data_IF_615355603260
#
_entry.id   IF_615355603260
#
_cell.length_a   1.000
_cell.length_b   1.000
_cell.length_c   1.000
_cell.angle_alpha   90.00
_cell.angle_beta   90.00
_cell.angle_gamma   90.00
#
_symmetry.space_group_name_H-M   'P 1'
#
loop_
_entity.id
_entity.type
_entity.pdbx_description
1 polymer ?
#
# COMPACT_ATOMS: atom_id res chain seq x y z
N UNK A 1 -3.25 -26.17 -75.84
CA UNK A 1 -3.72 -25.56 -74.40
C UNK A 1 -2.42 -25.60 -73.33
N UNK A 2 -2.04 -24.24 -72.50
CA UNK A 2 -1.25 -24.47 -71.98
C UNK A 2 -1.52 -24.26 -70.74
N UNK A 3 -1.83 -24.54 -69.49
CA UNK A 3 -2.27 -25.02 -68.60
C UNK A 3 -1.22 -24.12 -67.19
N UNK A 4 -1.35 -22.41 -67.02
CA UNK A 4 -1.11 -21.16 -66.25
C UNK A 4 -1.19 -21.76 -64.69
N UNK A 5 -0.40 -22.30 -63.86
CA UNK A 5 -0.83 -22.78 -62.69
C UNK A 5 -0.08 -21.41 -61.92
N UNK A 6 -1.28 -20.81 -60.93
CA UNK A 6 -0.99 -19.50 -60.47
C UNK A 6 -0.66 -19.97 -58.93
N UNK A 7 0.67 -19.59 -58.39
CA UNK A 7 0.83 -20.14 -56.69
C UNK A 7 0.74 -19.07 -55.86
N UNK A 8 -0.18 -19.18 -55.37
CA UNK A 8 -0.13 -18.13 -54.03
C UNK A 8 0.43 -18.08 -52.72
N UNK A 9 1.64 -16.89 -52.62
CA UNK A 9 2.10 -17.18 -51.76
C UNK A 9 1.33 -16.25 -50.67
N UNK A 10 0.96 -17.01 -49.42
CA UNK A 10 0.83 -16.68 -48.23
C UNK A 10 1.87 -16.17 -47.21
N UNK A 11 1.89 -14.40 -47.64
CA UNK A 11 3.21 -13.87 -46.66
C UNK A 11 2.36 -14.00 -45.60
N UNK A 12 2.73 -14.67 -44.15
CA UNK A 12 2.47 -14.65 -42.78
C UNK A 12 3.39 -13.73 -42.15
N UNK A 13 3.00 -12.37 -42.15
CA UNK A 13 3.42 -11.36 -41.46
C UNK A 13 3.20 -11.76 -40.12
N UNK A 14 4.35 -11.83 -39.63
CA UNK A 14 4.54 -12.23 -37.90
C UNK A 14 5.00 -11.03 -36.98
N UNK A 15 4.05 -10.63 -36.38
CA UNK A 15 3.76 -9.05 -35.99
C UNK A 15 5.07 -9.39 -34.62
N UNK A 16 5.88 -9.00 -34.23
CA UNK A 16 6.69 -8.97 -33.08
C UNK A 16 6.12 -8.09 -32.68
N UNK A 17 5.45 -8.95 -31.33
CA UNK A 17 5.31 -7.75 -30.24
C UNK A 17 6.51 -7.55 -29.42
N UNK A 18 7.15 -6.26 -29.51
CA UNK A 18 7.88 -6.05 -28.97
C UNK A 18 7.70 -5.34 -28.02
N UNK A 19 7.79 -6.27 -26.84
CA UNK A 19 7.56 -6.11 -25.15
C UNK A 19 8.77 -5.25 -24.86
N UNK A 20 8.36 -3.76 -24.86
CA UNK A 20 8.97 -2.77 -24.62
C UNK A 20 8.76 -2.98 -22.56
N UNK A 21 10.93 -3.29 -22.19
CA UNK A 21 10.46 -3.27 -21.08
C UNK A 21 10.54 -2.02 -20.92
N UNK A 22 9.39 -1.35 -19.79
CA UNK A 22 9.36 -0.57 -19.10
C UNK A 22 10.50 -0.34 -18.35
N UNK A 23 10.91 0.77 -19.06
CA UNK A 23 12.03 1.25 -18.26
C UNK A 23 11.73 1.39 -16.16
N UNK A 24 12.64 0.81 -15.74
CA UNK A 24 12.42 1.20 -14.45
C UNK A 24 12.86 2.65 -13.87
N UNK A 25 11.87 3.27 -14.55
CA UNK A 25 11.51 4.57 -14.07
C UNK A 25 10.47 5.33 -13.65
N UNK A 26 10.18 6.50 -12.61
CA UNK A 26 8.99 6.86 -12.38
C UNK A 26 7.90 7.15 -13.57
N UNK A 27 6.66 6.44 -12.98
CA UNK A 27 5.79 6.97 -14.11
C UNK A 27 4.48 7.39 -13.88
N UNK A 28 3.68 7.80 -13.81
CA UNK A 28 1.84 7.61 -13.84
C UNK A 28 1.09 6.87 -14.56
N UNK A 29 0.36 6.53 -13.46
CA UNK A 29 -0.91 5.00 -14.12
C UNK A 29 -1.73 6.19 -13.71
N UNK A 30 -2.89 6.20 -15.36
CA UNK A 30 -4.27 6.40 -15.57
C UNK A 30 -4.99 5.45 -14.68
N UNK A 31 -6.17 5.42 -14.03
CA UNK A 31 -7.19 4.40 -13.39
C UNK A 31 -8.06 4.01 -15.17
N UNK A 32 -8.03 3.19 -15.38
CA UNK A 32 -8.63 3.15 -16.51
C UNK A 32 -10.37 3.82 -16.35
N UNK A 33 -10.70 3.86 -17.65
CA UNK A 33 -12.27 4.64 -17.13
C UNK A 33 -12.63 5.88 -16.48
N UNK A 34 -11.73 6.78 -15.98
CA UNK A 34 -11.34 8.17 -15.15
C UNK A 34 -9.91 9.13 -15.88
N UNK A 35 -9.85 9.93 -15.92
CA UNK A 35 -8.83 10.81 -15.75
C UNK A 35 -8.17 10.61 -14.43
N UNK A 36 -8.22 9.98 -13.16
CA UNK A 36 -7.31 9.76 -12.01
C UNK A 36 -6.55 9.41 -12.63
N UNK A 37 -5.39 9.34 -11.91
CA UNK A 37 -4.43 9.01 -12.30
C UNK A 37 -2.86 8.85 -10.49
N UNK A 38 -2.08 8.42 -10.58
CA UNK A 38 -1.25 8.03 -9.44
C UNK A 38 0.07 8.10 -10.09
N UNK A 39 0.98 8.24 -9.39
CA UNK A 39 2.33 8.47 -9.06
C UNK A 39 2.83 7.27 -8.89
N UNK A 40 3.98 6.45 -9.42
CA UNK A 40 4.92 5.44 -9.00
C UNK A 40 6.44 5.52 -9.28
N UNK A 41 7.16 5.40 -8.01
CA UNK A 41 8.33 5.68 -8.06
C UNK A 41 9.27 4.72 -7.73
N UNK A 42 10.50 4.46 -9.09
CA UNK A 42 11.09 3.17 -8.38
C UNK A 42 12.01 3.30 -7.21
N UNK A 43 12.27 1.98 -6.82
CA UNK A 43 12.89 2.25 -5.76
C UNK A 43 13.62 0.54 -5.88
N UNK A 44 14.98 1.01 -5.74
CA UNK A 44 15.93 -0.23 -6.55
C UNK A 44 16.02 -0.90 -5.59
N UNK A 45 16.58 -2.07 -5.63
CA UNK A 45 17.09 -3.09 -4.90
C UNK A 45 18.24 -2.87 -4.18
N UNK A 46 18.08 -3.34 -2.81
CA UNK A 46 19.32 -3.16 -2.12
C UNK A 46 19.27 -4.32 -0.81
N UNK A 47 20.10 -3.59 0.19
CA UNK A 47 19.97 -4.30 1.43
C UNK A 47 19.98 -2.62 2.85
N UNK A 48 19.42 -2.94 3.42
CA UNK A 48 19.13 -2.25 5.12
C UNK A 48 19.13 -2.96 6.29
N UNK A 49 19.40 -1.86 7.22
CA UNK A 49 18.98 -2.42 8.68
C UNK A 49 17.81 -2.34 8.98
N UNK A 50 16.75 -3.27 8.91
CA UNK A 50 15.51 -3.65 9.58
C UNK A 50 15.33 -3.44 11.00
N UNK A 51 14.31 -2.36 11.43
CA UNK A 51 14.55 -2.36 12.62
C UNK A 51 15.29 -1.22 13.86
N UNK A 52 15.90 -1.25 15.32
CA UNK A 52 16.25 -0.24 15.73
C UNK A 52 16.23 -0.58 16.85
N UNK A 53 17.86 -1.54 17.06
CA UNK A 53 18.32 -2.03 18.69
C UNK A 53 18.20 -0.80 20.18
N UNK A 54 18.49 0.79 19.77
CA UNK A 54 18.39 1.63 19.98
C UNK A 54 17.32 2.20 20.69
N UNK A 55 16.00 2.24 19.63
CA UNK A 55 14.79 2.73 20.27
C UNK A 55 14.37 1.95 21.73
N UNK A 56 14.39 1.24 22.43
CA UNK A 56 14.05 0.79 23.63
C UNK A 56 12.96 -0.07 23.21
N UNK A 57 12.43 -0.33 21.81
CA UNK A 57 11.20 -0.60 21.79
C UNK A 57 11.39 -2.12 21.38
N UNK A 58 10.89 -3.36 22.03
CA UNK A 58 11.13 -4.89 22.28
C UNK A 58 11.12 -5.08 20.27
N UNK A 59 10.12 -4.99 20.20
CA UNK A 59 9.52 -5.32 18.53
C UNK A 59 10.08 -4.78 17.32
N UNK A 60 11.09 -3.72 17.91
CA UNK A 60 11.99 -3.52 16.79
C UNK A 60 13.38 -3.96 17.26
N UNK A 61 13.38 -5.26 17.56
CA UNK A 61 14.74 -5.98 17.89
C UNK A 61 14.75 -7.51 18.09
N UNK A 62 15.78 -8.06 17.38
CA UNK A 62 16.94 -7.33 17.33
C UNK A 62 16.99 -6.66 15.65
N UNK A 63 17.59 -5.34 15.25
CA UNK A 63 17.73 -5.34 13.95
C UNK A 63 18.80 -6.13 13.19
N UNK A 64 17.73 -6.23 11.59
CA UNK A 64 18.11 -7.38 10.72
C UNK A 64 18.72 -6.53 9.80
N UNK A 65 19.76 -7.31 9.16
CA UNK A 65 20.18 -6.83 7.69
C UNK A 65 19.47 -7.62 7.30
N UNK A 66 18.56 -6.57 6.19
CA UNK A 66 17.51 -7.72 5.19
C UNK A 66 17.58 -7.05 3.86
N UNK A 67 17.81 -8.18 2.41
CA UNK A 67 17.42 -7.66 1.10
C UNK A 67 16.28 -7.49 0.38
N UNK A 68 15.99 -6.27 0.04
CA UNK A 68 14.96 -6.14 -0.55
C UNK A 68 14.70 -6.21 -2.26
N UNK A 69 14.17 -6.67 -3.65
CA UNK A 69 14.10 -6.87 -4.35
C UNK A 69 13.57 -5.49 -4.87
N UNK A 70 13.38 -4.95 -5.88
CA UNK A 70 13.46 -3.73 -6.82
C UNK A 70 11.59 -3.94 -6.79
N UNK A 71 11.13 -2.42 -6.54
CA UNK A 71 9.67 -2.48 -7.00
C UNK A 71 9.41 -1.06 -7.06
N UNK A 72 8.11 -1.18 -7.63
CA UNK A 72 7.87 0.45 -7.47
C UNK A 72 6.82 0.98 -6.36
N UNK A 73 7.28 2.27 -5.95
CA UNK A 73 6.04 2.45 -4.81
C UNK A 73 5.30 3.98 -4.86
N UNK A 74 3.99 3.53 -4.53
CA UNK A 74 3.59 4.94 -4.66
C UNK A 74 4.51 6.26 -3.94
N UNK A 75 4.35 7.08 -4.83
CA UNK A 75 4.86 8.48 -4.35
C UNK A 75 3.98 8.68 -2.86
N UNK A 76 2.40 9.45 -3.02
CA UNK A 76 2.02 9.32 -2.07
C UNK A 76 0.75 7.81 -1.51
N UNK A 77 0.41 8.37 -0.19
CA UNK A 77 -0.81 7.34 0.06
C UNK A 77 -2.31 7.57 -1.29
N UNK A 78 -2.85 6.60 -0.97
CA UNK A 78 -4.26 6.23 -2.16
C UNK A 78 -5.02 6.77 -1.79
N UNK A 79 -5.75 7.70 -2.63
CA UNK A 79 -6.46 9.47 -2.20
C UNK A 79 -7.46 8.88 -2.16
N UNK A 80 -8.79 9.38 -1.71
CA UNK A 80 -9.98 9.36 -1.60
C UNK A 80 -10.68 9.25 -3.14
N UNK A 81 -9.96 9.82 -4.35
CA UNK A 81 -9.93 10.13 -5.40
C UNK A 81 -10.18 9.17 -6.00
N UNK A 82 -9.43 8.16 -5.97
CA UNK A 82 -8.60 7.06 -6.40
C UNK A 82 -9.82 6.12 -6.30
N UNK A 83 -9.59 5.60 -5.06
CA UNK A 83 -10.63 4.71 -3.90
C UNK A 83 -12.25 4.90 -4.26
N UNK A 84 -12.30 5.63 -4.54
CA UNK A 84 -14.35 6.27 -4.91
C UNK A 84 -14.31 5.70 -6.14
N UNK A 85 -13.38 5.33 -6.93
CA UNK A 85 -13.89 4.83 -8.58
C UNK A 85 -13.75 3.32 -8.00
N UNK A 86 -13.09 2.64 -7.34
CA UNK A 86 -13.53 1.32 -6.62
C UNK A 86 -14.78 0.97 -6.15
N UNK A 87 -15.09 2.08 -5.14
CA UNK A 87 -16.11 1.73 -4.10
C UNK A 87 -17.69 1.98 -5.23
N UNK A 88 -17.68 2.58 -6.08
CA UNK A 88 -18.95 3.14 -7.20
C UNK A 88 -18.67 2.57 -8.47
N UNK A 89 -18.05 1.26 -8.55
CA UNK A 89 -17.55 0.61 -9.76
C UNK A 89 -18.84 -0.68 -9.63
N UNK A 90 -20.11 -0.12 -10.39
CA UNK A 90 -21.14 -0.84 -10.38
C UNK A 90 -21.15 -2.56 -10.85
N UNK A 91 -19.92 -2.64 -11.83
CA UNK A 91 -19.47 -3.83 -12.87
C UNK A 91 -18.46 -4.78 -12.32
N UNK A 92 -17.87 -4.10 -10.97
CA UNK A 92 -17.40 -5.42 -10.52
C UNK A 92 -17.48 -6.41 -9.39
N UNK A 93 -18.68 -6.10 -8.85
CA UNK A 93 -19.86 -7.14 -8.18
C UNK A 93 -19.99 -8.21 -9.14
N UNK A 94 -19.60 -9.27 -8.88
CA UNK A 94 -19.59 -10.90 -10.03
C UNK A 94 -20.96 -11.17 -9.61
N UNK A 95 -21.51 -11.16 -8.01
CA UNK A 95 -22.97 -11.73 -7.69
C UNK A 95 -23.52 -9.99 -7.37
N UNK A 96 -24.94 -10.73 -7.58
CA UNK A 96 -25.99 -9.63 -7.74
C UNK A 96 -26.52 -9.43 -6.06
N UNK A 97 -25.51 -10.10 -5.22
CA UNK A 97 -25.65 -9.74 -3.40
C UNK A 97 -25.57 -8.53 -3.46
N UNK A 98 -26.76 -7.87 -2.99
CA UNK A 98 -26.36 -6.36 -2.54
C UNK A 98 -26.14 -6.53 -0.71
N UNK A 99 -25.20 -6.74 -0.44
CA UNK A 99 -24.74 -6.28 0.93
C UNK A 99 -23.21 -5.78 1.15
N UNK A 100 -23.14 -5.76 2.62
CA UNK A 100 -22.02 -5.40 3.24
C UNK A 100 -20.53 -6.08 3.04
N UNK A 101 -20.98 -7.61 2.37
CA UNK A 101 -20.27 -8.82 2.77
C UNK A 101 -19.31 -8.37 1.11
N UNK A 102 -20.23 -8.58 -0.15
CA UNK A 102 -20.17 -9.25 -1.44
C UNK A 102 -19.48 -7.91 -1.91
N UNK A 103 -19.38 -6.72 -1.67
CA UNK A 103 -18.88 -5.62 -2.24
C UNK A 103 -18.82 -4.15 -1.39
N UNK A 104 -17.87 -3.17 -1.71
CA UNK A 104 -17.27 -2.47 -0.96
C UNK A 104 -18.79 -0.92 -1.00
N UNK A 105 -19.17 -0.90 0.54
CA UNK A 105 -20.39 -0.82 0.81
C UNK A 105 -20.11 0.87 1.38
N UNK A 106 -21.23 1.79 0.84
CA UNK A 106 -20.62 3.39 1.21
C UNK A 106 -21.07 3.40 2.40
N UNK A 107 -20.47 4.02 3.51
CA UNK A 107 -20.30 3.85 4.92
C UNK A 107 -22.04 4.44 5.37
N UNK A 108 -22.30 4.08 6.46
CA UNK A 108 -23.81 4.63 6.68
C UNK A 108 -23.18 5.89 7.65
N UNK A 109 -22.18 5.84 8.07
CA UNK A 109 -21.82 7.56 8.72
C UNK A 109 -20.40 8.12 8.23
N UNK A 110 -20.42 9.38 8.39
CA UNK A 110 -18.93 9.97 7.96
C UNK A 110 -18.22 9.51 8.38
N UNK A 111 -17.64 8.66 8.18
CA UNK A 111 -16.36 8.00 9.08
C UNK A 111 -14.77 8.99 8.62
N UNK A 112 -14.78 10.06 7.89
CA UNK A 112 -13.91 11.08 7.96
C UNK A 112 -14.23 12.46 8.94
N UNK A 113 -15.37 12.15 9.65
CA UNK A 113 -15.52 13.03 10.44
C UNK A 113 -15.39 14.65 10.28
N UNK A 114 -15.48 14.73 8.43
CA UNK A 114 -15.63 16.17 8.42
C UNK A 114 -14.48 16.50 7.98
N UNK A 115 -13.24 15.36 7.39
CA UNK A 115 -11.54 16.08 7.68
C UNK A 115 -11.52 16.15 5.97
N UNK A 116 -12.46 16.02 5.42
CA UNK A 116 -12.41 15.99 3.72
C UNK A 116 -11.88 14.53 2.90
N UNK A 117 -12.51 14.79 1.62
CA UNK A 117 -12.64 13.50 1.06
C UNK A 117 -11.97 14.17 -0.72
N UNK A 118 -12.36 14.62 -1.62
CA UNK A 118 -11.76 14.82 -2.78
C UNK A 118 -10.81 15.79 -2.35
N UNK A 119 -10.32 15.84 -3.96
CA UNK A 119 -9.32 16.82 -4.17
C UNK A 119 -7.76 16.62 -3.22
N UNK A 120 -7.40 15.38 -3.56
CA UNK A 120 -6.10 14.78 -2.53
C UNK A 120 -6.07 14.53 -1.79
N UNK A 121 -7.29 13.88 -0.63
CA UNK A 121 -7.22 13.57 0.86
C UNK A 121 -7.17 12.05 0.37
N UNK A 122 -6.39 11.60 1.89
CA UNK A 122 -5.94 9.78 1.91
C UNK A 122 -7.29 9.32 1.38
N UNK A 123 -7.64 8.33 1.04
CA UNK A 123 -8.43 7.05 1.31
C UNK A 123 -8.27 6.75 2.93
N UNK A 124 -9.48 6.26 3.45
CA UNK A 124 -9.46 6.31 5.04
C UNK A 124 -9.96 5.27 5.29
N UNK A 125 -9.96 4.74 6.87
CA UNK A 125 -10.96 4.20 7.57
C UNK A 125 -11.62 2.46 7.10
N UNK A 126 -10.51 1.90 5.91
CA UNK A 126 -10.67 0.88 5.34
C UNK A 126 -10.41 -0.39 6.13
N UNK A 127 -10.45 -1.46 6.06
CA UNK A 127 -9.76 -2.53 6.74
C UNK A 127 -8.56 -2.80 5.99
N UNK A 128 -7.91 -3.36 6.04
CA UNK A 128 -6.33 -3.91 5.09
C UNK A 128 -7.66 -4.67 4.04
N UNK A 129 -8.48 -5.78 4.28
CA UNK A 129 -9.46 -6.46 3.50
C UNK A 129 -9.85 -5.83 2.64
N UNK A 130 -10.31 -4.15 2.63
CA UNK A 130 -10.66 -3.38 1.99
C UNK A 130 -9.68 -2.92 0.68
N UNK A 131 -8.30 -2.86 1.68
CA UNK A 131 -7.53 -1.92 0.76
C UNK A 131 -6.55 -3.33 -0.25
N UNK A 132 -6.28 -4.82 -0.20
CA UNK A 132 -6.38 -5.63 -0.97
C UNK A 132 -7.56 -5.64 -1.94
N UNK A 133 -8.69 -5.81 -1.45
CA UNK A 133 -9.89 -5.57 -2.60
C UNK A 133 -9.42 -4.63 -3.79
N UNK A 134 -9.39 -3.19 -3.29
CA UNK A 134 -8.88 -2.35 -4.26
C UNK A 134 -7.56 -2.73 -5.37
N UNK A 135 -6.78 -3.18 -4.76
CA UNK A 135 -5.07 -3.88 -5.14
C UNK A 135 -6.10 -4.79 -6.34
N UNK A 136 -6.69 -5.62 -6.03
CA UNK A 136 -7.47 -6.75 -7.22
C UNK A 136 -8.01 -6.52 -8.02
N UNK A 137 -8.73 -4.96 -7.70
CA UNK A 137 -9.62 -4.31 -8.55
C UNK A 137 -8.81 -3.67 -9.58
N UNK A 138 -8.18 -2.88 -9.01
CA UNK A 138 -6.72 -2.81 -10.16
C UNK A 138 -6.10 -3.76 -10.84
N UNK A 139 -5.70 -4.36 -10.74
CA UNK A 139 -5.58 -5.70 -11.41
C UNK A 139 -6.39 -6.06 -12.80
N UNK A 140 -7.23 -5.94 -12.31
CA UNK A 140 -8.71 -6.39 -13.08
C UNK A 140 -8.73 -4.99 -14.06
N UNK A 141 -8.62 -3.81 -13.61
CA UNK A 141 -8.69 -2.81 -14.63
C UNK A 141 -7.24 -2.71 -15.51
N UNK A 142 -6.10 -3.09 -14.78
CA UNK A 142 -5.18 -2.37 -15.56
C UNK A 142 -3.81 -3.58 -15.95
N UNK A 143 -4.21 -4.91 -15.78
CA UNK A 143 -3.69 -6.29 -16.04
C UNK A 143 -2.35 -5.88 -15.44
N UNK A 144 -1.82 -4.96 -14.48
CA UNK A 144 -0.69 -4.70 -13.55
C UNK A 144 -1.56 -4.92 -12.32
N UNK A 145 0.16 -5.89 -11.78
CA UNK A 145 -0.22 -6.37 -10.51
C UNK A 145 -0.10 -5.44 -9.59
N UNK A 146 -0.72 -4.61 -8.74
CA UNK A 146 -0.49 -3.86 -7.68
C UNK A 146 -0.64 -4.30 -6.10
N UNK A 147 -0.28 -4.45 -5.30
CA UNK A 147 -0.02 -4.71 -3.73
C UNK A 147 0.06 -3.63 -2.76
N UNK A 148 -0.47 -4.14 -1.42
CA UNK A 148 0.53 -3.35 -0.27
C UNK A 148 1.64 -3.94 -0.32
N UNK A 149 2.50 -2.61 0.23
CA UNK A 149 4.17 -3.42 0.80
C UNK A 149 3.85 -4.56 1.76
N UNK A 150 4.71 -5.21 1.54
CA UNK A 150 5.68 -5.76 3.37
C UNK A 150 5.97 -4.59 3.74
N UNK A 151 5.89 -4.79 5.40
CA UNK A 151 6.99 -4.51 6.28
C UNK A 151 8.20 -4.39 6.03
N UNK A 152 8.94 -4.89 5.72
CA UNK A 152 10.51 -4.85 5.15
C UNK A 152 10.78 -3.88 3.85
N UNK A 153 9.52 -3.71 3.24
CA UNK A 153 9.43 -2.85 1.71
C UNK A 153 9.02 -1.45 2.48
N UNK A 154 8.37 -1.54 3.40
CA UNK A 154 7.51 -0.05 3.55
C UNK A 154 9.13 0.72 4.26
N UNK A 155 9.36 -0.16 5.42
CA UNK A 155 10.83 0.50 6.01
C UNK A 155 12.05 0.84 4.85
N UNK A 156 12.38 -0.21 4.39
CA UNK A 156 12.96 0.57 3.33
C UNK A 156 12.91 1.63 2.29
N UNK A 157 11.68 1.70 1.67
CA UNK A 157 11.40 2.87 1.22
C UNK A 157 11.23 4.39 2.08
N UNK A 158 10.61 3.88 3.28
CA UNK A 158 10.70 4.89 4.23
C UNK A 158 12.46 5.59 4.49
N UNK A 159 13.02 4.70 5.37
CA UNK A 159 14.48 5.25 5.45
C UNK A 159 14.88 6.14 4.02
N UNK A 160 14.91 5.64 2.59
CA UNK A 160 15.19 5.84 1.81
C UNK A 160 17.41 5.85 1.98
N UNK A 161 17.78 5.02 2.42
CA UNK A 161 19.44 4.71 2.62
C UNK A 161 19.81 5.15 4.15
N UNK A 162 18.89 5.65 4.80
CA UNK A 162 19.45 5.85 6.01
C UNK A 162 18.76 5.10 7.23
N UNK A 163 19.93 5.59 7.78
CA UNK A 163 19.90 4.83 9.27
C UNK A 163 19.32 5.30 10.68
N UNK A 164 18.87 6.70 10.93
CA UNK A 164 18.81 7.62 12.02
C UNK A 164 17.46 7.29 11.89
N UNK A 165 16.98 7.87 13.19
CA UNK A 165 15.42 7.57 13.36
C UNK A 165 14.56 7.72 12.73
N UNK A 166 14.28 8.90 12.27
CA UNK A 166 13.68 9.53 10.83
C UNK A 166 14.47 9.67 9.65
N UNK A 167 14.18 9.64 8.35
CA UNK A 167 15.12 9.24 7.12
C UNK A 167 16.01 11.17 7.28
N UNK A 168 15.05 11.89 7.57
CA UNK A 168 15.90 13.43 7.91
C UNK A 168 17.44 13.62 8.97
N UNK A 169 16.88 12.17 9.78
CA UNK A 169 18.26 12.20 11.12
C UNK A 169 17.11 11.84 12.24
N UNK A 170 17.92 12.34 13.13
CA UNK A 170 17.63 12.03 15.08
C UNK A 170 17.07 13.27 15.78
N UNK A 171 16.79 14.56 14.77
CA UNK A 171 15.97 15.25 15.66
C UNK A 171 14.79 15.67 14.99
N UNK A 172 13.71 15.29 16.38
CA UNK A 172 12.46 15.33 15.64
C UNK A 172 11.79 16.70 15.49
N UNK A 173 12.58 18.22 15.83
CA UNK A 173 12.11 19.44 15.57
C UNK A 173 11.79 19.09 13.74
N UNK A 174 12.27 18.38 13.00
CA UNK A 174 12.37 18.58 11.57
C UNK A 174 11.13 17.64 11.45
N UNK A 175 10.67 17.51 12.20
CA UNK A 175 9.26 16.43 11.72
C UNK A 175 8.49 17.49 10.89
N UNK A 176 8.57 18.68 11.12
CA UNK A 176 6.79 19.72 10.83
C UNK A 176 7.16 20.23 9.46
N UNK A 177 8.34 20.01 8.55
CA UNK A 177 8.96 20.25 7.36
C UNK A 177 8.52 18.71 6.26
N UNK A 178 7.97 17.46 7.17
CA UNK A 178 8.07 16.20 6.43
C UNK A 178 6.97 15.82 6.75
N UNK A 179 6.11 15.90 7.98
CA UNK A 179 4.81 15.26 8.40
C UNK A 179 4.17 16.08 8.86
N UNK A 180 2.48 15.39 9.31
CA UNK A 180 1.60 15.96 9.42
C UNK A 180 1.58 14.87 11.22
N UNK A 181 1.61 15.30 12.42
CA UNK A 181 1.42 14.59 13.08
C UNK A 181 1.02 15.08 14.40
N UNK A 182 0.64 15.07 15.85
CA UNK A 182 -0.14 15.78 16.54
C UNK A 182 0.37 17.27 16.51
N UNK A 183 1.40 17.61 16.49
CA UNK A 183 1.85 18.61 16.85
C UNK A 183 1.76 19.48 16.40
N UNK A 184 1.73 19.47 14.59
CA UNK A 184 1.22 20.25 13.57
C UNK A 184 -0.13 20.53 12.91
N UNK A 185 -0.82 19.24 13.01
CA UNK A 185 -1.84 18.46 12.19
C UNK A 185 -3.33 19.43 11.97
N UNK A 186 -2.93 19.89 13.43
CA UNK A 186 -4.51 20.56 13.84
C UNK A 186 -5.58 19.34 14.32
N UNK A 187 -4.97 17.59 14.91
CA UNK A 187 -6.38 16.95 14.88
C UNK A 187 -6.86 16.37 13.97
N UNK A 188 -5.90 16.88 12.33
CA UNK A 188 -7.17 16.06 11.48
C UNK A 188 -5.71 15.56 9.72
N UNK A 189 -5.92 14.53 9.81
CA UNK A 189 -5.21 14.17 8.09
C UNK A 189 -5.38 15.31 7.12
N UNK A 190 -4.29 15.76 6.75
CA UNK A 190 -4.59 16.46 5.27
C UNK A 190 -4.33 16.30 4.03
N UNK A 191 -4.47 17.12 2.57
CA UNK A 191 -3.81 16.44 1.56
C UNK A 191 -2.75 15.86 0.99
N UNK A 192 -2.31 14.65 0.46
CA UNK A 192 -1.39 13.96 0.29
C UNK A 192 -0.31 14.91 -0.43
N UNK A 193 1.17 14.73 -0.33
CA UNK A 193 1.96 15.32 -0.97
C UNK A 193 2.32 16.81 -0.56
N UNK A 194 1.84 17.53 0.55
CA UNK A 194 1.93 19.01 1.03
C UNK A 194 3.06 19.08 1.89
N UNK A 195 3.83 17.88 2.33
CA UNK A 195 5.12 18.23 3.15
C UNK A 195 6.23 17.95 1.88
N UNK A 196 7.76 18.25 2.52
CA UNK A 196 8.35 17.68 1.69
C UNK A 196 8.75 15.89 1.72
N UNK A 197 9.32 15.47 0.58
CA UNK A 197 9.51 13.73 0.28
C UNK A 197 10.49 13.88 1.24
N UNK A 198 10.95 12.23 0.99
CA UNK A 198 11.92 11.51 1.84
C UNK A 198 12.86 11.83 -0.12
N UNK A 199 14.18 11.47 0.52
CA UNK A 199 15.02 11.80 -0.33
C UNK A 199 15.04 10.52 -2.00
N UNK A 200 13.86 9.92 -1.64
CA UNK A 200 13.31 8.58 -2.98
C UNK A 200 12.20 9.37 -3.40
N UNK A 201 12.08 10.46 -3.04
CA UNK A 201 10.46 10.93 -3.71
C UNK A 201 9.09 10.74 -3.13
N UNK A 202 9.33 10.08 -1.82
CA UNK A 202 7.98 9.81 -1.37
C UNK A 202 7.47 10.08 -0.31
N UNK A 203 6.31 10.79 -0.46
CA UNK A 203 5.72 11.71 0.42
C UNK A 203 4.84 11.32 1.56
N UNK A 204 4.72 11.87 2.66
CA UNK A 204 4.00 11.24 3.58
C UNK A 204 4.06 10.27 4.21
N UNK A 205 5.46 9.63 4.18
CA UNK A 205 5.70 8.83 4.21
C UNK A 205 5.92 8.27 6.52
N UNK A 206 5.68 9.64 6.87
CA UNK A 206 5.80 9.52 8.19
C UNK A 206 4.53 10.74 8.24
N UNK A 207 3.59 9.95 9.76
CA UNK A 207 2.48 10.86 9.77
C UNK A 207 1.33 10.71 8.24
N UNK A 208 0.42 11.87 8.74
CA UNK A 208 -1.09 11.88 8.26
C UNK A 208 -2.06 10.59 8.24
N UNK A 209 -1.94 9.22 7.73
CA UNK A 209 -2.39 8.35 7.64
C UNK A 209 -1.55 7.15 7.77
N UNK A 210 -1.45 6.36 8.91
CA UNK A 210 -0.54 4.77 9.22
C UNK A 210 -0.92 4.00 8.02
N UNK A 211 0.03 3.42 7.52
CA UNK A 211 -0.49 2.69 5.84
C UNK A 211 -0.62 1.20 6.50
N UNK A 212 -1.08 0.41 6.06
CA UNK A 212 -1.30 -0.93 5.91
C UNK A 212 -0.04 -1.73 5.20
N UNK A 213 0.41 -2.78 5.75
CA UNK A 213 1.36 -3.78 5.24
C UNK A 213 0.75 -5.08 5.16
N UNK A 214 1.42 -5.54 4.11
CA UNK A 214 0.64 -7.23 4.08
C UNK A 214 0.91 -7.66 5.36
N UNK A 215 2.25 -7.25 6.42
CA UNK A 215 2.35 -8.79 7.55
C UNK A 215 1.67 -8.96 8.61
N UNK A 216 1.11 -10.03 8.96
CA UNK A 216 1.05 -10.40 10.43
C UNK A 216 1.48 -10.04 11.42
N UNK A 217 1.04 -8.47 11.89
CA UNK A 217 2.18 -8.15 13.49
C UNK A 217 2.11 -9.54 14.24
N UNK A 218 4.03 -9.51 14.76
CA UNK A 218 4.46 -10.87 15.57
C UNK A 218 5.29 -9.95 16.14
N UNK A 219 5.44 -10.28 17.78
CA UNK A 219 6.11 -8.80 18.41
C UNK A 219 7.86 -9.36 18.07
N UNK A 220 7.94 -10.36 18.24
CA UNK A 220 9.12 -10.95 17.94
C UNK A 220 9.76 -11.50 16.65
N UNK A 221 9.03 -10.97 15.71
CA UNK A 221 9.19 -11.47 14.41
C UNK A 221 10.60 -11.44 13.61
N UNK A 222 11.21 -9.92 14.12
CA UNK A 222 12.96 -10.03 13.64
C UNK A 222 13.98 -11.13 14.78
N UNK A 223 13.47 -11.28 15.86
CA UNK A 223 14.01 -12.67 16.22
C UNK A 223 14.59 -13.59 15.32
N UNK A 224 13.67 -14.16 14.20
CA UNK A 224 13.54 -15.34 13.64
C UNK A 224 14.03 -14.82 12.20
N UNK A 225 14.56 -13.65 11.63
CA UNK A 225 15.29 -13.03 10.78
C UNK A 225 16.57 -13.85 10.77
N UNK A 226 17.42 -13.84 9.70
CA UNK A 226 18.94 -14.44 10.00
C UNK A 226 19.55 -12.72 8.92
N UNK A 227 20.25 -12.69 9.32
CA UNK A 227 20.84 -11.17 8.35
C UNK A 227 20.61 -12.00 7.09
N UNK A 228 20.80 -10.97 5.82
CA UNK A 228 20.37 -11.56 4.73
C UNK A 228 19.25 -12.13 3.92
N UNK A 229 18.35 -12.20 4.60
CA UNK A 229 17.33 -12.42 4.38
C UNK A 229 16.67 -11.51 3.38
N UNK A 230 16.11 -12.31 2.51
CA UNK A 230 15.75 -11.61 1.28
C UNK A 230 13.74 -11.73 1.09
N UNK A 231 13.56 -10.40 0.98
CA UNK A 231 11.74 -10.20 0.98
C UNK A 231 11.39 -10.66 1.58
N UNK A 232 11.65 -10.57 3.38
CA UNK A 232 10.71 -11.79 4.23
C UNK A 232 9.22 -10.44 4.19
N UNK A 233 8.37 -11.63 4.56
CA UNK A 233 6.84 -11.18 5.08
C UNK A 233 6.21 -11.90 5.80
N UNK A 234 5.80 -11.87 7.18
CA UNK A 234 4.49 -12.41 8.02
C UNK A 234 3.17 -12.40 7.28
N UNK A 235 3.18 -14.21 6.47
CA UNK A 235 2.01 -13.74 5.54
C UNK A 235 1.10 -14.33 7.00
N UNK A 236 -0.01 -13.43 7.04
CA UNK A 236 -1.31 -13.47 8.20
C UNK A 236 -1.88 -14.72 7.85
N UNK A 237 -2.05 -14.94 9.16
CA UNK A 237 -2.75 -16.93 10.03
C UNK A 237 -3.90 -16.36 10.71
N UNK A 238 -4.26 -14.78 11.18
CA UNK A 238 -5.52 -14.26 11.55
C UNK A 238 -5.57 -13.24 11.06
N UNK A 239 -7.12 -12.91 11.02
CA UNK A 239 -7.27 -11.39 10.77
C UNK A 239 -7.15 -9.80 11.43
N UNK A 240 -6.31 -10.49 12.77
CA UNK A 240 -5.87 -9.73 13.66
C UNK A 240 -4.85 -9.88 14.92
N UNK A 241 -3.68 -9.76 15.04
CA UNK A 241 -3.08 -8.04 15.25
C UNK A 241 -2.62 -8.48 13.41
N UNK A 242 -2.66 -6.93 12.71
CA UNK A 242 -1.46 -6.57 11.29
C UNK A 242 -1.23 -5.22 11.66
N UNK A 243 0.48 -5.56 11.15
CA UNK A 243 0.75 -4.39 10.95
C UNK A 243 0.39 -3.14 10.02
N UNK A 244 0.89 -1.84 10.68
CA UNK A 244 0.73 -0.69 10.06
C UNK A 244 2.11 0.34 10.60
N UNK A 245 2.35 0.97 9.25
CA UNK A 245 3.87 1.94 9.32
C UNK A 245 3.46 3.49 9.45
N UNK A 246 4.15 4.11 9.72
CA UNK A 246 3.86 5.33 9.40
C UNK A 246 3.86 6.39 10.75
N UNK A 247 3.02 5.97 11.32
CA UNK A 247 2.46 6.61 12.89
C UNK A 247 1.11 7.65 11.99
N UNK A 248 0.55 8.53 12.64
CA UNK A 248 0.08 9.14 11.65
C UNK A 248 -1.17 10.73 12.46
N UNK A 249 -1.54 11.72 11.67
CA UNK A 249 -1.52 12.79 12.12
C UNK A 249 -2.10 13.25 14.16
N UNK A 250 -2.51 11.80 14.46
CA UNK A 250 -2.70 12.40 16.02
C UNK A 250 -1.79 11.51 16.48
N UNK A 251 -0.58 10.84 16.14
CA UNK A 251 0.09 10.58 16.93
C UNK A 251 1.69 11.64 17.48
N UNK A 252 2.37 10.89 18.64
CA UNK A 252 3.40 12.09 19.00
C UNK A 252 4.91 10.90 17.91
N UNK A 253 5.75 12.24 17.69
CA UNK A 253 7.07 11.87 17.19
C UNK A 253 7.99 10.62 17.33
N UNK A 254 7.73 9.81 18.35
CA UNK A 254 8.17 8.56 18.49
C UNK A 254 7.17 7.14 17.80
N UNK A 255 6.13 7.44 17.51
CA UNK A 255 5.50 6.53 16.21
C UNK A 255 6.26 7.13 14.92
N UNK A 256 6.22 8.16 14.90
CA UNK A 256 6.87 8.43 13.10
C UNK A 256 7.93 7.98 12.74
N UNK A 257 8.53 7.07 14.27
CA UNK A 257 10.18 6.52 13.62
C UNK A 257 10.08 6.07 12.44
N UNK A 258 11.46 6.06 11.43
CA UNK A 258 10.74 4.52 10.58
C UNK A 258 10.80 3.06 10.62
N UNK A 259 11.69 3.06 12.35
CA UNK A 259 11.44 1.76 12.80
C UNK A 259 10.00 1.27 13.31
N UNK A 260 9.56 2.28 13.64
CA UNK A 260 8.36 2.59 14.58
C UNK A 260 7.32 0.99 13.64
N UNK A 261 6.34 0.36 14.79
CA UNK A 261 5.59 -0.75 14.32
C UNK A 261 4.44 -0.51 14.61
N UNK A 262 3.43 -0.15 14.11
CA UNK A 262 1.94 0.31 14.50
C UNK A 262 1.41 -1.58 14.63
N UNK A 263 -0.01 -1.26 14.91
CA UNK A 263 -0.74 -2.67 15.33
C UNK A 263 -2.24 -2.33 15.38
N UNK A 264 -2.54 -3.01 14.31
CA UNK A 264 -4.06 -3.07 14.45
C UNK A 264 -5.16 -3.04 15.74
N UNK A 265 -6.56 -2.60 15.76
CA UNK A 265 -7.07 -2.80 17.00
C UNK A 265 -8.73 -2.98 16.86
N UNK A 266 -8.80 -4.27 17.59
CA UNK A 266 -10.43 -4.83 16.88
C UNK A 266 -11.25 -3.33 17.93
N UNK A 267 -10.79 -2.66 18.44
CA UNK A 267 -11.44 -1.15 18.67
C UNK A 267 -11.90 -0.30 17.41
N UNK A 268 -11.21 -0.64 16.44
CA UNK A 268 -11.83 0.42 15.63
C UNK A 268 -12.78 0.15 15.03
N UNK A 269 -13.82 -0.95 14.89
CA UNK A 269 -14.63 -1.17 14.49
C UNK A 269 -15.82 -1.60 15.26
N UNK A 270 -15.52 -0.96 16.47
CA UNK A 270 -16.43 -1.00 18.18
C UNK A 270 -18.03 -0.51 17.47
N UNK A 271 -18.08 1.08 17.40
CA UNK A 271 -19.29 1.24 17.06
C UNK A 271 -19.92 1.05 15.36
N UNK A 272 -19.09 0.60 14.63
CA UNK A 272 -19.98 0.07 13.29
C UNK A 272 -22.01 -0.91 13.65
N UNK A 273 -22.46 -0.14 13.26
CA UNK A 273 -23.89 -0.19 13.50
C UNK A 273 -24.46 -1.36 12.70
N UNK A 274 -23.68 -1.71 12.01
CA UNK A 274 -24.10 -3.06 11.01
C UNK A 274 -24.30 -4.30 11.87
N UNK A 275 -24.97 -5.35 11.36
CA UNK A 275 -24.78 -6.71 12.18
C UNK A 275 -24.86 -7.79 10.94
N UNK A 276 -24.05 -8.63 10.53
CA UNK A 276 -22.58 -8.48 11.07
C UNK A 276 -21.97 -7.17 10.60
N UNK A 277 -20.92 -6.86 11.45
CA UNK A 277 -19.98 -5.99 11.50
C UNK A 277 -19.49 -5.85 9.67
N UNK A 278 -18.85 -4.61 9.40
CA UNK A 278 -18.56 -4.24 7.74
C UNK A 278 -16.91 -5.10 7.70
N UNK A 279 -16.53 -5.87 6.72
CA UNK A 279 -16.14 -6.29 6.29
C UNK A 279 -15.09 -5.52 5.75
N UNK A 280 -15.47 -4.34 5.61
CA UNK A 280 -15.00 -3.34 4.52
C UNK A 280 -14.44 -2.07 5.44
N UNK A 281 -14.86 -2.02 6.51
CA UNK A 281 -14.34 -0.60 7.22
C UNK A 281 -14.71 -0.65 8.13
N UNK A 282 -13.15 0.30 9.09
CA UNK A 282 -13.09 0.48 10.25
C UNK A 282 -13.86 1.93 11.02
N UNK A 283 -14.96 1.83 10.99
CA UNK A 283 -15.36 3.26 10.95
C UNK A 283 -15.25 4.12 12.64
N UNK A 284 -14.12 3.59 13.39
CA UNK A 284 -13.67 4.48 14.16
C UNK A 284 -12.05 4.82 13.73
N UNK A 285 -11.77 4.53 12.42
CA UNK A 285 -10.11 4.74 12.27
C UNK A 285 -9.72 5.67 11.14
N UNK A 286 -10.55 7.02 10.92
CA UNK A 286 -9.81 7.93 10.15
C UNK A 286 -8.41 8.35 9.86
N UNK A 287 -7.55 7.44 10.60
CA UNK A 287 -6.11 7.57 10.82
C UNK A 287 -5.36 6.77 10.12
N UNK A 288 -6.25 5.42 9.70
CA UNK A 288 -5.43 4.49 8.85
C UNK A 288 -5.87 4.88 7.19
N UNK A 289 -5.04 4.46 6.33
CA UNK A 289 -4.88 4.42 4.87
C UNK A 289 -3.92 3.67 4.31
N UNK A 290 -3.33 3.46 3.28
CA UNK A 290 -2.57 2.83 2.38
C UNK A 290 -1.87 3.31 1.28
N UNK A 291 -0.66 2.46 0.72
CA UNK A 291 0.37 3.21 -0.41
C UNK A 291 0.22 1.70 -1.49
N UNK A 292 0.39 1.86 -2.83
CA UNK A 292 0.54 0.44 -3.35
C UNK A 292 2.09 0.20 -4.03
N UNK A 293 2.38 -0.70 -3.95
CA UNK A 293 3.38 -1.26 -4.01
C UNK A 293 3.00 -2.03 -5.99
N UNK A 294 4.26 -2.12 -7.01
CA UNK A 294 4.53 -3.19 -8.13
C UNK A 294 5.75 -3.41 -7.76
N UNK A 295 5.73 -4.69 -7.83
CA UNK A 295 6.69 -5.60 -7.98
C UNK A 295 7.52 -5.32 -9.40
N UNK A 296 8.82 -5.18 -9.48
CA UNK A 296 9.63 -5.21 -11.05
C UNK A 296 9.05 -6.48 -11.55
N UNK A 297 9.41 -7.51 -10.96
CA UNK A 297 9.04 -8.59 -12.08
C UNK A 297 7.88 -8.62 -11.64
N UNK A 298 7.06 -8.88 -12.57
CA UNK A 298 5.69 -8.72 -12.31
C UNK A 298 5.11 -10.67 -12.48
N UNK A 299 4.35 -11.04 -11.26
CA UNK A 299 4.08 -12.34 -11.39
C UNK A 299 2.87 -13.02 -12.37
N UNK A 300 3.23 -14.30 -12.87
CA UNK A 300 2.33 -15.12 -13.39
C UNK A 300 0.80 -14.49 -13.18
N UNK A 301 -0.20 -14.46 -13.91
CA UNK A 301 -1.79 -14.63 -13.59
C UNK A 301 -2.33 -15.43 -12.19
N UNK A 302 -1.67 -16.82 -12.28
CA UNK A 302 -1.45 -17.74 -11.19
C UNK A 302 -0.98 -17.43 -10.00
N UNK A 303 0.17 -16.48 -10.09
CA UNK A 303 0.93 -16.42 -8.99
C UNK A 303 -0.07 -14.50 -8.55
N UNK A 304 -0.43 -14.21 -9.33
CA UNK A 304 -1.35 -13.03 -8.99
C UNK A 304 -2.89 -13.96 -7.98
N UNK A 305 -3.43 -14.79 -8.69
CA UNK A 305 -4.83 -15.30 -7.87
C UNK A 305 -3.93 -16.35 -6.71
N UNK A 306 -3.03 -16.82 -6.65
CA UNK A 306 -2.64 -17.32 -5.40
C UNK A 306 -1.93 -15.96 -4.53
N UNK A 307 -1.59 -15.36 -4.67
CA UNK A 307 -1.61 -14.29 -3.59
C UNK A 307 -2.98 -13.45 -3.05
N UNK A 308 -3.59 -13.45 -4.15
CA UNK A 308 -5.16 -12.18 -3.38
C UNK A 308 -5.75 -13.77 -2.59
N UNK A 309 -5.84 -15.12 -2.90
CA UNK A 309 -6.25 -16.09 -1.97
C UNK A 309 -5.92 -16.46 -1.13
N UNK A 310 -4.21 -15.99 -1.05
CA UNK A 310 -3.74 -16.10 0.02
C UNK A 310 -4.34 -14.64 1.30
N UNK A 311 -4.43 -13.62 0.68
CA UNK A 311 -4.14 -12.97 1.83
C UNK A 311 -5.97 -12.27 2.48
N UNK A 312 -6.73 -13.02 1.30
CA UNK A 312 -7.93 -12.68 0.99
C UNK A 312 -9.08 -13.39 1.92
N UNK A 313 -8.31 -14.74 1.79
CA UNK A 313 -8.95 -15.65 2.43
C UNK A 313 -9.08 -15.67 4.17
N UNK A 314 -8.10 -15.10 4.08
CA UNK A 314 -7.79 -14.73 5.69
C UNK A 314 -8.56 -13.57 6.54
N UNK A 315 -9.50 -12.66 5.88
CA UNK A 315 -9.71 -11.77 6.51
C UNK A 315 -11.20 -11.91 6.45
#
# INVERSE_FOLDING_TARGET
MRTVVLSFVVAIAFHSVCAQSXSFQKYEQTIPGSDVKFEMVPIXEGTFVMGDDKSGKADEKPARKIKVSAFWMGAREVTYDEFVLFLNDENYSQNNDVDAITRPSVPYIDMTRGMGKEGGYPANSMKQYSALMYCKWLYDKTGIFYRLPTEAEWEYACRAGTTTKYFFGDDSAQLKDYAWYAANSGMKYHKTGLKKPNPWGLYDMLGNVQEWVLDQYVADAYSKLEDGTADPVNIPITRHPLVLRGGDYDDNADALRSASRGVSDLVWNRRDPQIPKSKWWNADAPFVGFRLVRPLKQPSAEEVEKFFKTFLEMQ
#
